data_IF_040800493880
#
_entry.id   IF_040800493880
#
_cell.length_a   1.000
_cell.length_b   1.000
_cell.length_c   1.000
_cell.angle_alpha   90.00
_cell.angle_beta   90.00
_cell.angle_gamma   90.00
#
_symmetry.space_group_name_H-M   'P 1'
#
loop_
_entity.id
_entity.type
_entity.pdbx_description
1 polymer ?
#
# COMPACT_ATOMS: atom_id res chain seq x y z
N UNK A 1 -3.89 10.11 8.77
CA UNK A 1 -2.64 9.46 7.66
C UNK A 1 -2.86 10.20 6.81
N UNK A 2 -1.86 10.43 5.74
CA UNK A 2 -1.80 11.35 4.42
C UNK A 2 -2.98 10.48 3.36
N UNK A 3 -3.49 10.89 3.01
CA UNK A 3 -4.97 10.64 2.40
C UNK A 3 -4.54 10.29 1.14
N UNK A 4 -5.51 9.37 0.93
CA UNK A 4 -4.90 8.44 -0.64
C UNK A 4 -5.13 10.14 -1.78
N UNK A 5 -6.37 11.06 -1.67
CA UNK A 5 -6.39 12.52 -2.65
C UNK A 5 -5.24 12.98 -2.38
N UNK A 6 -4.40 13.74 -1.19
CA UNK A 6 -2.98 14.30 -1.13
C UNK A 6 -1.89 14.07 -2.22
N UNK A 7 -1.79 12.15 -1.95
CA UNK A 7 -1.03 11.57 -2.57
C UNK A 7 -0.83 11.92 -4.04
N UNK A 8 -2.33 11.34 -4.40
CA UNK A 8 -2.71 11.47 -5.53
C UNK A 8 -2.13 13.26 -6.16
N UNK A 9 -2.92 14.26 -5.73
CA UNK A 9 -2.58 15.42 -6.14
C UNK A 9 -1.00 15.53 -5.84
N UNK A 10 -0.33 15.29 -5.40
CA UNK A 10 1.06 15.96 -4.98
C UNK A 10 1.83 14.62 -6.31
N UNK A 11 1.66 14.09 -6.35
CA UNK A 11 2.39 13.29 -7.57
C UNK A 11 1.93 13.75 -8.87
N UNK A 12 0.72 14.49 -9.12
CA UNK A 12 0.34 15.08 -10.34
C UNK A 12 1.17 16.67 -10.35
N UNK A 13 0.95 17.25 -8.94
CA UNK A 13 1.63 18.56 -8.83
C UNK A 13 3.53 18.20 -9.34
N UNK A 14 4.12 16.82 -9.08
CA UNK A 14 5.01 16.91 -9.24
C UNK A 14 5.60 16.62 -10.33
N UNK A 15 4.82 15.71 -10.91
CA UNK A 15 4.61 15.46 -12.40
C UNK A 15 4.80 17.06 -13.67
N UNK A 16 4.20 17.90 -12.91
CA UNK A 16 3.74 19.43 -14.05
C UNK A 16 5.41 19.32 -13.51
N UNK A 17 5.51 20.05 -12.36
CA UNK A 17 7.10 20.71 -11.84
C UNK A 17 8.37 20.07 -12.14
N UNK A 18 8.36 18.50 -12.39
CA UNK A 18 9.94 18.10 -12.50
C UNK A 18 9.55 17.16 -13.24
N UNK A 19 8.90 17.19 -14.76
CA UNK A 19 8.86 16.18 -15.56
C UNK A 19 9.81 15.37 -16.10
N UNK A 20 9.27 13.99 -15.89
CA UNK A 20 10.27 13.21 -16.65
C UNK A 20 11.54 12.88 -15.70
N UNK A 21 11.26 12.94 -14.85
CA UNK A 21 12.29 12.47 -13.49
C UNK A 21 12.26 12.23 -12.18
N UNK A 22 12.80 11.22 -12.14
CA UNK A 22 12.88 10.69 -10.31
C UNK A 22 12.33 11.98 -9.10
N UNK A 23 12.01 11.94 -8.31
CA UNK A 23 11.68 13.51 -7.33
C UNK A 23 11.73 12.85 -5.72
N UNK A 24 11.84 13.31 -5.12
CA UNK A 24 11.01 13.43 -3.32
C UNK A 24 10.81 14.65 -2.75
N UNK A 25 9.96 15.25 -1.77
CA UNK A 25 9.64 15.75 -1.34
C UNK A 25 9.43 15.71 0.05
N UNK A 26 9.95 16.25 1.07
CA UNK A 26 9.92 16.23 2.71
C UNK A 26 8.89 16.52 2.93
N UNK A 27 8.32 15.97 3.77
CA UNK A 27 6.80 16.80 4.46
C UNK A 27 7.32 17.60 5.78
N UNK A 28 8.38 17.28 6.23
CA UNK A 28 8.66 17.84 7.46
C UNK A 28 8.12 19.41 6.97
N UNK A 29 8.16 19.96 8.53
CA UNK A 29 7.10 21.45 8.88
C UNK A 29 6.40 21.65 7.94
N UNK A 30 5.16 20.78 6.72
CA UNK A 30 4.05 20.80 5.97
C UNK A 30 3.04 20.49 7.30
N UNK A 31 1.71 21.43 7.02
CA UNK A 31 0.89 21.18 7.77
C UNK A 31 0.18 19.82 7.40
N UNK A 32 0.84 18.35 7.05
CA UNK A 32 -0.10 17.58 6.58
C UNK A 32 -0.12 16.96 7.66
N UNK A 33 -1.30 15.94 7.65
CA UNK A 33 -1.44 14.97 8.90
C UNK A 33 -0.72 13.80 9.13
N UNK A 34 0.04 12.92 9.99
CA UNK A 34 0.46 12.28 10.21
C UNK A 34 0.08 10.82 10.37
N UNK A 35 -1.53 10.96 10.77
CA UNK A 35 -2.84 9.93 10.69
C UNK A 35 -2.47 9.16 12.56
N UNK A 36 -3.62 8.69 12.68
CA UNK A 36 -3.75 7.80 13.78
C UNK A 36 -2.38 6.99 14.26
N UNK A 37 -1.45 6.92 15.10
CA UNK A 37 -0.57 6.23 15.59
C UNK A 37 1.13 7.70 15.84
N UNK A 38 1.84 7.33 16.75
CA UNK A 38 2.93 7.57 17.16
C UNK A 38 3.98 7.40 16.43
N UNK A 39 3.94 7.76 14.88
CA UNK A 39 4.90 7.91 13.83
C UNK A 39 6.07 9.19 14.52
N UNK A 40 7.49 8.86 15.23
CA UNK A 40 8.25 9.83 15.56
C UNK A 40 8.94 10.16 14.24
N UNK A 41 9.31 9.55 13.36
CA UNK A 41 10.21 9.61 11.70
C UNK A 41 10.20 10.96 11.10
N UNK A 42 10.88 10.85 9.99
CA UNK A 42 9.99 11.83 8.79
C UNK A 42 9.73 11.24 7.87
N UNK A 43 8.29 11.93 7.52
CA UNK A 43 7.91 11.28 6.03
C UNK A 43 7.94 12.37 4.90
N UNK A 44 8.30 11.18 3.82
CA UNK A 44 8.41 11.58 2.21
C UNK A 44 7.20 11.27 1.24
N UNK A 45 7.23 11.96 0.09
CA UNK A 45 6.76 11.58 -0.56
C UNK A 45 7.33 11.44 -1.85
N UNK A 46 7.95 10.12 -2.46
CA UNK A 46 9.31 9.99 -3.74
C UNK A 46 8.44 9.63 -4.97
N UNK A 47 8.78 9.56 -6.14
CA UNK A 47 8.69 9.63 -7.43
C UNK A 47 10.26 8.50 -7.80
N UNK A 48 10.21 7.34 -7.99
CA UNK A 48 11.20 6.80 -8.67
C UNK A 48 11.55 6.08 -9.98
N UNK A 49 10.57 6.80 -11.08
CA UNK A 49 11.09 6.67 -12.04
C UNK A 49 10.25 7.98 -12.92
N UNK A 50 10.20 8.39 -13.88
CA UNK A 50 10.30 9.49 -14.78
C UNK A 50 8.96 9.24 -15.54
N UNK A 51 8.80 8.27 -15.88
CA UNK A 51 7.31 7.66 -16.74
C UNK A 51 6.49 6.74 -15.63
N UNK A 52 6.79 6.55 -14.81
CA UNK A 52 5.73 6.19 -13.74
C UNK A 52 5.08 7.11 -12.99
N UNK A 53 3.74 7.39 -13.18
CA UNK A 53 2.39 8.27 -12.86
C UNK A 53 2.65 8.42 -11.44
N UNK A 54 2.90 7.10 -10.72
CA UNK A 54 2.78 7.37 -9.08
C UNK A 54 3.87 7.20 -8.05
N UNK A 55 3.50 7.98 -7.39
CA UNK A 55 4.60 8.80 -6.21
C UNK A 55 4.08 8.02 -4.78
N UNK A 56 4.82 7.53 -4.01
CA UNK A 56 4.97 6.71 -2.58
C UNK A 56 4.97 7.79 -1.15
N UNK A 57 4.48 7.20 -0.29
CA UNK A 57 4.94 7.60 0.99
C UNK A 57 5.46 6.86 1.49
N UNK A 58 6.80 7.46 1.54
CA UNK A 58 8.10 6.88 2.21
C UNK A 58 8.33 7.21 3.65
N UNK A 59 8.29 6.80 4.84
CA UNK A 59 8.41 6.94 6.52
C UNK A 59 9.60 6.37 6.28
N UNK A 60 10.67 7.22 7.00
CA UNK A 60 12.00 6.95 7.57
C UNK A 60 12.52 7.30 9.06
N UNK A 61 13.42 6.70 9.85
CA UNK A 61 13.79 6.86 11.13
C UNK A 61 14.56 8.27 10.85
N UNK A 62 14.16 9.72 11.99
CA UNK A 62 14.42 10.91 11.73
C UNK A 62 16.30 11.17 11.77
N UNK A 63 16.87 9.64 12.15
CA UNK A 63 18.18 9.60 12.04
C UNK A 63 18.91 9.33 10.95
N UNK A 64 18.14 9.07 9.87
CA UNK A 64 18.33 8.69 8.19
C UNK A 64 18.36 10.26 7.51
N UNK A 65 17.54 11.26 7.99
CA UNK A 65 17.22 12.63 7.37
C UNK A 65 18.25 12.70 6.34
N UNK A 66 19.50 13.02 7.22
CA UNK A 66 20.87 13.67 6.13
C UNK A 66 21.37 12.30 4.80
N UNK A 67 20.77 11.20 4.80
CA UNK A 67 20.94 10.08 4.00
C UNK A 67 20.10 9.94 3.23
N UNK A 68 18.66 10.49 3.61
CA UNK A 68 17.79 10.07 2.77
C UNK A 68 17.58 10.00 1.36
N UNK A 69 17.86 11.42 0.65
CA UNK A 69 18.24 11.97 -0.93
C UNK A 69 19.38 10.46 -1.79
N UNK A 70 20.36 10.47 -0.80
CA UNK A 70 20.96 9.29 -1.56
C UNK A 70 20.44 7.73 -1.46
N UNK A 71 19.81 7.59 -0.42
CA UNK A 71 18.92 6.57 -0.38
C UNK A 71 18.01 6.07 -1.12
N UNK A 72 17.38 7.00 -1.09
CA UNK A 72 15.87 7.43 -2.78
C UNK A 72 16.62 7.03 -3.81
N UNK A 73 17.74 7.77 -3.72
CA UNK A 73 18.47 7.79 -4.95
C UNK A 73 18.63 6.29 -5.87
N UNK A 74 19.50 5.45 -4.49
CA UNK A 74 19.93 4.15 -4.81
C UNK A 74 18.75 3.06 -5.18
N UNK A 75 17.12 3.68 -4.42
CA UNK A 75 15.94 2.77 -5.09
C UNK A 75 15.45 3.25 -6.60
N UNK A 76 15.33 4.26 -6.85
CA UNK A 76 15.75 4.66 -8.44
C UNK A 76 16.04 3.08 -9.25
N UNK A 77 17.11 3.07 -8.91
CA UNK A 77 18.02 2.16 -9.67
C UNK A 77 17.53 0.71 -10.00
N UNK A 78 16.53 0.62 -8.61
CA UNK A 78 15.91 -0.68 -8.72
C UNK A 78 14.69 -0.73 -8.53
N UNK A 79 14.00 0.30 -9.72
CA UNK A 79 12.26 0.49 -9.48
C UNK A 79 12.29 0.99 -11.64
N UNK A 80 13.41 0.41 -12.16
CA UNK A 80 13.17 0.15 -13.76
C UNK A 80 12.50 -1.23 -14.64
N UNK A 81 12.56 -2.03 -13.24
CA UNK A 81 11.59 -3.66 -13.59
C UNK A 81 10.34 -3.67 -14.89
N UNK A 82 10.56 -3.84 -15.87
CA UNK A 82 9.26 -4.14 -16.79
C UNK A 82 8.36 -4.67 -16.25
N UNK A 83 8.61 -5.70 -14.97
CA UNK A 83 7.03 -6.25 -13.91
C UNK A 83 6.41 -5.10 -13.03
N UNK A 84 7.55 -3.95 -12.79
CA UNK A 84 7.00 -3.07 -12.04
C UNK A 84 7.56 -1.94 -12.22
N UNK A 85 7.05 -0.69 -13.04
CA UNK A 85 7.56 0.33 -13.58
C UNK A 85 7.43 1.41 -12.25
N UNK A 86 8.47 1.97 -11.56
CA UNK A 86 8.65 2.74 -10.60
C UNK A 86 8.14 2.57 -9.48
N UNK A 87 8.23 1.28 -9.43
CA UNK A 87 8.20 0.34 -8.05
C UNK A 87 9.41 -0.37 -7.94
N UNK A 88 10.57 -0.31 -6.33
CA UNK A 88 11.48 -0.80 -6.18
C UNK A 88 11.13 -2.39 -6.43
N UNK A 89 12.07 -3.22 -7.30
CA UNK A 89 11.34 -4.62 -7.76
C UNK A 89 11.53 -5.58 -6.28
N UNK A 90 12.49 -5.32 -5.69
CA UNK A 90 12.31 -6.33 -4.77
C UNK A 90 11.32 -6.19 -4.00
N UNK A 91 10.31 -5.39 -3.57
CA UNK A 91 9.06 -5.17 -3.06
C UNK A 91 8.38 -5.65 -3.34
N UNK A 92 8.26 -5.48 -5.15
CA UNK A 92 7.43 -6.06 -5.86
C UNK A 92 7.13 -7.51 -6.02
N UNK A 93 8.26 -8.02 -6.01
CA UNK A 93 8.53 -9.58 -6.00
C UNK A 93 8.08 -10.03 -4.24
N UNK A 94 8.71 -9.16 -3.15
CA UNK A 94 8.08 -10.05 -1.80
C UNK A 94 6.24 -10.03 -1.60
N UNK A 95 6.15 -8.54 -2.83
CA UNK A 95 4.66 -8.80 -2.43
C UNK A 95 3.63 -9.57 -3.31
N UNK A 96 4.25 -10.20 -4.66
CA UNK A 96 3.84 -10.89 -5.30
C UNK A 96 3.98 -12.58 -4.77
N UNK A 97 5.03 -12.87 -4.61
CA UNK A 97 5.52 -14.32 -3.31
C UNK A 97 4.89 -14.43 -2.11
N UNK A 98 4.00 -13.47 -1.38
CA UNK A 98 3.08 -13.70 -0.23
C UNK A 98 1.86 -13.49 -0.60
N UNK A 99 2.06 -13.30 -1.80
CA UNK A 99 0.10 -12.70 -2.22
C UNK A 99 -0.77 -14.10 -1.63
N UNK A 100 -2.00 -14.15 -1.37
CA UNK A 100 -2.69 -15.02 -0.84
C UNK A 100 -3.62 -14.82 -2.51
N UNK A 101 -3.76 -15.96 -3.37
CA UNK A 101 -4.52 -15.65 -4.50
C UNK A 101 -5.87 -16.03 -4.30
N UNK A 102 -7.09 -15.65 -5.08
CA UNK A 102 -8.05 -15.85 -5.35
C UNK A 102 -8.45 -17.39 -5.00
N UNK A 103 -7.62 -17.89 -5.95
CA UNK A 103 -7.79 -19.59 -5.63
C UNK A 103 -7.52 -19.96 -3.86
N UNK A 104 -6.75 -19.92 -3.36
CA UNK A 104 -5.83 -20.31 -2.21
C UNK A 104 -6.92 -19.66 -1.23
N UNK A 105 -7.28 -18.16 -1.06
CA UNK A 105 -8.56 -18.10 -0.31
C UNK A 105 -9.53 -18.83 -0.35
N UNK A 106 -9.95 -19.24 -1.73
CA UNK A 106 -11.36 -19.58 -1.77
C UNK A 106 -10.95 -21.75 -1.50
N UNK A 107 -9.97 -22.17 -1.31
CA UNK A 107 -9.63 -23.66 -0.81
C UNK A 107 -9.75 -23.48 0.78
N UNK A 108 -8.91 -22.16 1.38
CA UNK A 108 -8.86 -21.69 2.51
C UNK A 108 -10.27 -22.14 2.92
N UNK A 109 -10.58 -20.66 2.57
CA UNK A 109 -12.69 -20.52 3.34
C UNK A 109 -13.06 -22.24 3.15
N UNK A 110 -12.98 -23.25 1.74
CA UNK A 110 -13.47 -24.63 2.13
C UNK A 110 -13.40 -25.17 2.76
N UNK A 111 -12.34 -25.16 3.35
CA UNK A 111 -11.50 -25.96 4.51
C UNK A 111 -11.58 -25.85 5.66
N UNK A 112 -11.98 -24.30 6.02
CA UNK A 112 -12.32 -23.57 7.18
C UNK A 112 -13.89 -24.16 7.47
N UNK A 113 -14.65 -24.15 6.46
CA UNK A 113 -16.24 -24.53 6.68
C UNK A 113 -16.13 -25.99 6.85
N UNK A 114 -15.28 -26.83 6.16
CA UNK A 114 -15.77 -28.49 6.37
C UNK A 114 -15.08 -28.65 7.58
N UNK A 115 -13.80 -28.02 8.22
CA UNK A 115 -13.35 -28.25 10.09
C UNK A 115 -14.39 -27.69 10.64
N UNK A 116 -15.23 -26.51 10.73
CA UNK A 116 -16.22 -26.16 11.54
C UNK A 116 -17.51 -27.38 11.45
N UNK A 117 -17.57 -27.46 10.00
CA UNK A 117 -18.97 -29.03 10.12
C UNK A 117 -18.62 -29.83 11.06
N UNK A 118 -17.45 -30.25 10.80
CA UNK A 118 -16.57 -31.49 11.85
C UNK A 118 -16.70 -31.42 13.10
N UNK A 119 -16.54 -30.22 13.82
CA UNK A 119 -16.93 -29.37 15.05
C UNK A 119 -17.86 -29.34 15.34
N UNK A 120 -18.97 -29.56 14.62
CA UNK A 120 -20.98 -29.69 15.46
C UNK A 120 -21.63 -28.79 14.59
N UNK A 121 -20.99 -27.42 13.80
CA UNK A 121 -21.40 -26.32 13.73
C UNK A 121 -22.42 -26.42 12.30
N UNK A 122 -23.62 -26.51 12.95
CA UNK A 122 -25.10 -26.48 11.55
C UNK A 122 -24.42 -25.66 10.35
N UNK A 123 -24.29 -26.26 8.81
CA UNK A 123 -24.20 -25.47 7.57
C UNK A 123 -24.96 -24.17 7.93
N UNK A 124 -26.20 -23.79 8.07
CA UNK A 124 -26.60 -22.22 8.59
C UNK A 124 -25.51 -21.45 9.21
N UNK A 125 -25.40 -21.99 10.43
CA UNK A 125 -24.55 -21.44 11.46
C UNK A 125 -22.89 -21.07 10.29
N UNK A 126 -22.53 -22.09 9.89
CA UNK A 126 -21.12 -21.97 9.03
C UNK A 126 -21.13 -20.87 8.42
N UNK A 127 -22.07 -20.68 7.29
CA UNK A 127 -22.56 -20.03 6.05
C UNK A 127 -22.70 -18.45 6.92
N UNK A 128 -23.48 -17.89 8.16
CA UNK A 128 -23.26 -16.81 9.06
C UNK A 128 -22.13 -16.37 9.18
N UNK A 129 -21.28 -17.45 9.69
CA UNK A 129 -20.06 -17.27 10.06
C UNK A 129 -18.97 -16.27 9.03
N UNK A 130 -18.99 -17.23 7.92
CA UNK A 130 -18.38 -16.85 7.01
C UNK A 130 -18.97 -15.82 5.79
N UNK A 131 -20.10 -15.33 6.23
CA UNK A 131 -20.47 -14.51 5.59
C UNK A 131 -19.22 -13.09 5.51
N UNK A 132 -18.86 -12.82 4.47
CA UNK A 132 -18.32 -10.80 4.31
C UNK A 132 -19.57 -9.91 4.65
N UNK A 133 -18.76 -9.36 5.54
CA UNK A 133 -19.54 -8.74 6.46
C UNK A 133 -19.39 -7.43 5.57
N UNK A 134 -18.17 -6.91 5.04
CA UNK A 134 -18.02 -6.13 4.14
C UNK A 134 -18.94 -6.07 2.50
N UNK A 135 -19.48 -7.16 2.10
CA UNK A 135 -20.82 -6.99 1.21
C UNK A 135 -21.64 -6.74 2.03
N UNK A 136 -22.09 -7.30 3.22
CA UNK A 136 -23.44 -6.82 3.73
C UNK A 136 -23.15 -5.31 4.30
N UNK A 137 -22.47 -4.90 4.81
CA UNK A 137 -22.26 -3.11 4.69
C UNK A 137 -22.25 -2.24 3.80
N UNK A 138 -21.64 -2.48 2.73
CA UNK A 138 -21.73 -2.15 1.75
C UNK A 138 -23.11 -1.51 0.84
N UNK A 139 -23.35 -2.52 0.94
CA UNK A 139 -24.96 -2.59 0.48
C UNK A 139 -26.10 -1.71 1.15
N UNK A 140 -25.55 -1.42 2.66
CA UNK A 140 -26.23 -0.04 3.60
C UNK A 140 -26.06 1.30 3.19
N UNK A 141 -24.84 1.33 2.26
CA UNK A 141 -24.32 2.88 2.07
C UNK A 141 -25.14 3.13 0.80
N UNK A 142 -25.70 2.33 -0.42
CA UNK A 142 -26.63 3.19 -1.02
C UNK A 142 -28.18 3.18 -0.86
N UNK A 143 -28.52 3.66 0.01
CA UNK A 143 -29.76 4.17 0.70
C UNK A 143 -29.58 5.87 0.45
#
# INVERSE_FOLDING_TARGET
>A
GLTLPFLQHTSYAGSLLVPGVPWYLDLKDKKVEQGQGRWDGETYIARFAGSSERAFRVDAPSYVRDRIGPALGKLVAYSCSSECLGYPHALFRAHEDVRISGQEGGLLRLRLMEMLGDMGMSQPQVRMLMQDFHDVLDMRQRI
#
